data_IF_687399378641
#
_entry.id   IF_687399378641
#
_cell.length_a   1.000
_cell.length_b   1.000
_cell.length_c   1.000
_cell.angle_alpha   90.00
_cell.angle_beta   90.00
_cell.angle_gamma   90.00
#
_symmetry.space_group_name_H-M   'P 1'
#
loop_
_entity.id
_entity.type
_entity.pdbx_description
1 polymer ?
#
# COMPACT_ATOMS: atom_id res chain seq x y z
N UNK A 1 18.96 0.52 10.87
CA UNK A 1 17.82 1.71 10.96
C UNK A 1 18.50 2.69 10.24
N UNK A 2 17.69 2.89 8.46
CA UNK A 2 18.41 3.84 8.04
C UNK A 2 17.28 4.90 7.79
N UNK A 3 17.82 6.07 8.36
CA UNK A 3 17.10 7.82 8.43
C UNK A 3 16.80 8.21 7.06
N UNK A 4 15.87 8.14 6.27
CA UNK A 4 15.56 8.81 5.47
C UNK A 4 15.55 10.48 5.49
N UNK A 5 16.49 11.56 5.21
CA UNK A 5 16.38 12.66 5.20
C UNK A 5 15.76 13.19 3.83
N UNK A 6 13.88 13.44 3.74
CA UNK A 6 13.81 14.84 2.63
C UNK A 6 14.02 16.02 2.70
N UNK A 7 14.67 16.34 1.99
CA UNK A 7 14.49 17.59 1.87
C UNK A 7 13.36 18.60 1.29
N UNK A 8 12.31 17.92 1.16
CA UNK A 8 10.98 18.68 0.38
C UNK A 8 10.01 19.09 1.86
N UNK A 9 9.45 20.01 1.71
CA UNK A 9 8.68 20.74 2.70
C UNK A 9 7.40 20.11 2.71
N UNK A 10 6.78 19.30 1.71
CA UNK A 10 5.66 18.41 1.89
C UNK A 10 5.67 16.81 1.71
N UNK A 11 6.83 16.33 2.46
CA UNK A 11 7.49 15.08 2.69
C UNK A 11 6.94 14.17 3.59
N UNK A 12 6.51 13.14 3.52
CA UNK A 12 6.72 12.21 4.63
C UNK A 12 6.92 11.07 4.56
N UNK A 13 8.29 10.08 4.63
CA UNK A 13 8.63 9.34 4.75
C UNK A 13 8.20 8.10 5.55
N UNK A 14 7.82 7.09 5.38
CA UNK A 14 7.79 5.83 6.38
C UNK A 14 8.74 4.83 5.69
N UNK A 15 9.66 4.02 6.73
CA UNK A 15 10.57 2.82 6.78
C UNK A 15 9.97 1.89 7.43
N UNK A 16 9.67 0.61 7.52
CA UNK A 16 9.45 -0.60 7.72
C UNK A 16 10.22 -1.83 6.94
N UNK A 17 10.63 -2.53 8.11
CA UNK A 17 11.19 -3.77 7.69
C UNK A 17 10.46 -4.67 8.43
N UNK A 18 10.62 -5.96 6.92
CA UNK A 18 10.04 -7.08 7.12
C UNK A 18 10.56 -8.37 6.57
N UNK A 19 10.33 -8.93 7.94
CA UNK A 19 10.78 -10.55 7.53
C UNK A 19 10.18 -11.41 6.98
N UNK A 20 10.28 -11.14 5.41
CA UNK A 20 9.72 -11.47 4.47
C UNK A 20 10.50 -11.90 3.20
N UNK A 21 10.21 -12.30 2.18
CA UNK A 21 10.58 -12.43 0.69
C UNK A 21 10.55 -11.36 0.10
N UNK A 22 10.82 -10.60 -0.79
CA UNK A 22 10.32 -9.42 -1.53
C UNK A 22 9.51 -9.62 -2.43
N UNK A 23 9.49 -10.39 -2.79
CA UNK A 23 8.01 -10.93 -3.56
C UNK A 23 6.53 -11.12 -2.95
N UNK A 24 6.88 -11.63 -1.30
CA UNK A 24 5.63 -11.67 -1.00
C UNK A 24 5.01 -10.03 -0.33
N UNK A 25 6.34 -9.59 -0.30
CA UNK A 25 6.01 -7.88 -0.12
C UNK A 25 5.23 -6.97 -0.93
N UNK A 26 5.94 -7.64 -2.62
CA UNK A 26 5.22 -7.17 -3.69
C UNK A 26 3.79 -7.41 -4.03
N UNK A 27 3.78 -8.61 -3.82
CA UNK A 27 2.64 -8.86 -3.73
C UNK A 27 1.14 -8.58 -2.42
N UNK A 28 1.51 -8.29 -2.03
CA UNK A 28 1.09 -7.57 -0.76
C UNK A 28 0.22 -5.88 -1.37
N UNK A 29 0.88 -5.79 -2.09
CA UNK A 29 0.95 -4.18 -2.74
C UNK A 29 0.14 -4.39 -4.39
N UNK A 30 0.20 -5.17 -4.55
CA UNK A 30 -0.36 -5.60 -6.05
C UNK A 30 -1.62 -7.06 -6.34
N UNK A 31 -1.66 -7.72 -4.87
CA UNK A 31 -2.92 -8.64 -5.26
C UNK A 31 -4.23 -7.59 -4.74
N UNK A 32 -5.33 -7.39 -5.25
CA UNK A 32 -6.20 -6.96 -4.63
C UNK A 32 -7.13 -7.59 -3.37
N UNK A 33 -6.95 -9.04 -3.73
CA UNK A 33 -7.33 -9.53 -1.99
C UNK A 33 -6.32 -9.31 -0.93
N UNK A 34 -5.16 -9.02 -1.12
CA UNK A 34 -4.38 -8.79 -0.21
C UNK A 34 -4.34 -7.47 0.35
N UNK A 35 -4.38 -6.72 -0.43
CA UNK A 35 -4.47 -5.27 -0.46
C UNK A 35 -5.55 -4.94 0.48
N UNK A 36 -6.94 -5.43 0.48
CA UNK A 36 -8.10 -5.54 1.01
C UNK A 36 -8.29 -5.54 2.49
N UNK A 37 -6.48 -6.61 2.68
CA UNK A 37 -7.29 -7.26 4.08
C UNK A 37 -6.47 -6.00 5.12
N UNK A 38 -5.33 -4.93 4.49
CA UNK A 38 -4.71 -4.14 4.82
C UNK A 38 -4.32 -2.51 5.35
N UNK A 39 -5.19 -2.30 4.23
CA UNK A 39 -4.84 -0.86 3.80
C UNK A 39 -6.01 0.13 4.17
N UNK A 40 -7.44 -0.40 4.70
CA UNK A 40 -7.86 0.44 5.11
C UNK A 40 -7.28 0.76 6.77
N UNK A 41 -7.75 1.36 8.02
CA UNK A 41 -7.83 1.75 9.33
C UNK A 41 -8.18 0.53 9.53
N UNK A 42 -7.58 -0.09 11.21
CA UNK A 42 -8.21 -0.71 11.52
C UNK A 42 -9.68 -0.76 12.50
N UNK A 43 -10.34 -1.47 12.19
CA UNK A 43 -12.14 -0.80 12.22
C UNK A 43 -12.98 -0.73 10.73
N UNK A 44 -12.52 -0.52 9.49
CA UNK A 44 -12.46 -0.07 8.60
C UNK A 44 -12.28 -1.76 7.57
N UNK A 45 -13.26 -1.74 6.55
CA UNK A 45 -13.52 -2.63 5.39
C UNK A 45 -12.61 -1.93 4.37
N UNK A 46 -12.01 -2.63 3.40
CA UNK A 46 -11.53 -2.11 1.97
C UNK A 46 -12.46 -3.07 0.77
N UNK A 47 -12.77 -2.50 -0.04
CA UNK A 47 -13.13 -2.64 -1.22
C UNK A 47 -12.52 -2.46 -2.05
N UNK A 48 -11.71 -3.24 -3.05
CA UNK A 48 -11.41 -3.15 -4.71
C UNK A 48 -11.87 -3.27 -5.35
N UNK A 49 -12.78 -2.48 -6.24
CA UNK A 49 -13.55 -2.80 -7.19
C UNK A 49 -12.38 -2.98 -8.82
N UNK A 50 -11.61 -2.11 -8.77
CA UNK A 50 -10.19 -2.29 -10.06
C UNK A 50 -8.89 -2.41 -8.90
N UNK A 51 -8.30 -2.70 -9.88
CA UNK A 51 -6.92 -2.27 -9.33
C UNK A 51 -5.93 -2.94 -10.89
N UNK A 52 -5.51 -2.13 -11.58
CA UNK A 52 -4.65 -1.71 -13.12
C UNK A 52 -3.16 -1.61 -12.42
N UNK A 53 -2.55 -2.59 -11.61
CA UNK A 53 -0.47 -2.11 -11.38
C UNK A 53 0.35 -2.24 -12.59
N UNK A 54 0.33 -1.29 -13.14
CA UNK A 54 1.09 -0.38 -14.31
C UNK A 54 0.75 1.15 -14.19
N UNK A 55 2.30 1.94 -15.35
CA UNK A 55 2.24 3.13 -15.65
C UNK A 55 0.48 3.75 -16.19
N UNK A 56 -0.15 4.31 -15.89
CA UNK A 56 -1.70 4.68 -16.30
C UNK A 56 -2.61 3.66 -15.96
N UNK A 57 -2.45 3.26 -15.36
CA UNK A 57 -4.00 1.85 -14.25
C UNK A 57 -5.09 3.01 -13.66
N UNK A 58 -5.77 1.95 -13.38
CA UNK A 58 -6.34 2.50 -12.45
C UNK A 58 -6.78 1.98 -11.63
N UNK A 59 -6.85 2.45 -9.77
CA UNK A 59 -7.57 1.60 -8.83
C UNK A 59 -8.60 2.40 -8.54
N UNK A 60 -9.61 1.67 -8.16
CA UNK A 60 -11.02 1.86 -7.94
C UNK A 60 -11.90 1.65 -6.61
N UNK A 61 -12.45 1.51 -6.14
CA UNK A 61 -12.56 1.06 -4.46
C UNK A 61 -13.19 1.83 -3.25
N UNK A 62 -13.85 1.81 -2.28
CA UNK A 62 -13.86 2.05 -1.28
C UNK A 62 -12.80 1.71 0.08
N UNK A 63 -12.57 2.33 0.54
CA UNK A 63 -11.26 2.28 1.72
C UNK A 63 -12.50 2.87 3.04
N UNK A 64 -12.89 3.22 2.92
CA UNK A 64 -14.21 4.35 4.28
C UNK A 64 -15.36 3.48 4.72
N UNK A 65 -15.69 2.29 4.04
CA UNK A 65 -16.73 1.52 4.34
C UNK A 65 -16.67 0.50 5.82
#
# INVERSE_FOLDING_TARGET
MGTVISDAEREIVLSRVFDAPRKMVWEAWTDPKQVAQWWGPNGFSTTIEEMDVRPGGVEAGDAWA
#
